data_IF_829423013312
#
_entry.id   IF_829423013312
#
_cell.length_a   1.000
_cell.length_b   1.000
_cell.length_c   1.000
_cell.angle_alpha   90.00
_cell.angle_beta   90.00
_cell.angle_gamma   90.00
#
_symmetry.space_group_name_H-M   'P 1'
#
loop_
_entity.id
_entity.type
_entity.pdbx_description
1 polymer ?
#
# COMPACT_ATOMS: atom_id res chain seq x y z
N UNK A 1 8.69 -2.47 4.92
CA UNK A 1 9.58 -3.14 4.91
C UNK A 1 10.36 -1.98 5.71
N UNK A 2 10.91 -1.97 6.61
CA UNK A 2 11.72 -1.41 7.64
C UNK A 2 13.58 -2.18 7.99
N UNK A 3 14.10 -1.62 7.42
CA UNK A 3 16.02 -2.09 7.11
C UNK A 3 16.19 -1.43 8.77
N UNK A 4 15.96 -2.94 9.98
CA UNK A 4 16.81 -2.63 10.91
C UNK A 4 18.08 -2.45 11.01
N UNK A 5 18.79 -1.15 10.87
CA UNK A 5 19.84 -0.96 10.46
C UNK A 5 20.79 -1.42 12.03
N UNK A 6 21.16 -2.32 12.56
CA UNK A 6 22.17 -2.43 13.48
C UNK A 6 23.43 -1.93 13.10
N UNK A 7 23.77 -0.63 13.68
CA UNK A 7 24.72 -0.23 14.16
C UNK A 7 25.92 -0.78 14.95
N UNK A 8 26.71 -1.30 14.37
CA UNK A 8 27.63 -2.74 14.79
C UNK A 8 28.66 -1.57 16.11
N UNK A 9 27.65 -1.67 17.31
CA UNK A 9 28.46 -0.49 18.22
C UNK A 9 29.69 -2.22 18.77
N UNK A 10 30.66 -1.69 19.18
CA UNK A 10 31.64 -2.13 19.25
C UNK A 10 31.60 -3.45 20.62
N UNK A 11 31.35 -4.54 20.44
CA UNK A 11 30.78 -5.58 22.04
C UNK A 11 31.94 -6.14 22.06
N UNK A 12 33.05 -5.73 22.76
CA UNK A 12 33.88 -6.57 23.56
C UNK A 12 33.78 -7.55 23.88
N UNK A 13 33.71 -8.94 23.50
CA UNK A 13 33.44 -9.89 23.66
C UNK A 13 34.71 -10.79 24.22
N UNK A 14 34.90 -11.17 25.78
CA UNK A 14 35.86 -12.03 26.30
C UNK A 14 36.17 -13.20 25.34
N UNK A 15 37.69 -13.36 24.96
CA UNK A 15 38.24 -14.12 23.54
C UNK A 15 38.76 -15.27 24.70
N UNK A 16 38.29 -16.41 24.75
CA UNK A 16 38.42 -17.55 25.27
C UNK A 16 39.31 -18.03 24.58
N UNK A 17 40.72 -18.51 25.05
CA UNK A 17 41.92 -19.12 23.83
C UNK A 17 41.56 -20.27 23.62
N UNK A 18 41.53 -20.99 22.66
CA UNK A 18 41.85 -21.81 22.38
C UNK A 18 41.99 -22.20 20.71
N UNK A 19 43.57 -23.07 20.91
CA UNK A 19 44.70 -23.00 19.84
C UNK A 19 43.64 -23.65 18.72
N UNK A 20 44.05 -23.00 17.22
CA UNK A 20 44.84 -23.70 16.52
C UNK A 20 44.61 -23.19 14.97
N UNK A 21 45.87 -23.55 14.36
CA UNK A 21 45.80 -22.96 12.72
C UNK A 21 45.51 -21.63 12.26
N UNK A 22 46.41 -20.85 11.98
CA UNK A 22 46.01 -19.59 10.91
C UNK A 22 46.12 -19.93 9.62
N UNK A 23 44.82 -19.66 9.53
CA UNK A 23 44.68 -20.19 7.65
C UNK A 23 44.69 -19.10 6.71
N UNK A 24 45.74 -19.18 5.37
CA UNK A 24 46.26 -18.02 5.14
C UNK A 24 45.82 -16.49 4.58
N UNK A 25 46.05 -15.60 4.71
CA UNK A 25 45.17 -14.38 4.37
C UNK A 25 43.97 -14.47 3.51
N UNK A 26 44.40 -15.16 2.63
CA UNK A 26 44.13 -14.91 0.85
C UNK A 26 42.65 -15.96 0.80
N UNK A 27 42.70 -16.89 1.76
CA UNK A 27 41.73 -17.76 1.33
C UNK A 27 40.14 -18.00 2.24
N UNK A 28 38.82 -18.01 1.20
CA UNK A 28 37.44 -17.70 1.40
C UNK A 28 37.27 -18.79 2.32
N UNK A 29 36.34 -18.71 3.48
CA UNK A 29 35.91 -19.83 4.25
C UNK A 29 34.61 -19.85 4.49
N UNK A 30 34.12 -20.45 4.37
CA UNK A 30 32.29 -21.12 4.47
C UNK A 30 32.09 -21.63 6.33
N UNK A 31 31.51 -21.27 7.00
CA UNK A 31 31.04 -21.95 7.94
C UNK A 31 29.63 -21.71 8.54
N UNK A 32 29.54 -22.91 9.11
CA UNK A 32 27.68 -23.04 9.92
C UNK A 32 27.98 -22.17 11.16
N UNK A 33 27.25 -21.01 11.70
CA UNK A 33 27.03 -21.16 12.85
C UNK A 33 25.52 -20.83 13.44
N UNK A 34 25.60 -21.29 14.43
CA UNK A 34 23.88 -21.66 14.59
C UNK A 34 22.71 -22.10 13.77
N UNK A 35 23.56 -22.64 12.76
CA UNK A 35 22.45 -23.36 11.26
C UNK A 35 22.89 -22.00 10.59
N UNK A 36 23.22 -21.15 10.44
CA UNK A 36 23.67 -20.25 8.93
C UNK A 36 24.97 -20.05 8.95
N UNK A 37 25.23 -20.16 6.94
CA UNK A 37 26.21 -20.20 6.65
C UNK A 37 26.99 -18.92 6.82
N UNK A 38 28.57 -18.89 7.46
CA UNK A 38 28.92 -17.29 7.17
C UNK A 38 30.17 -17.35 6.30
N UNK A 39 30.13 -16.61 5.23
CA UNK A 39 31.32 -16.51 4.40
C UNK A 39 32.25 -15.66 4.61
N UNK A 40 33.39 -16.01 5.31
CA UNK A 40 34.24 -15.33 5.46
C UNK A 40 35.25 -14.87 4.22
N UNK A 41 35.51 -13.45 3.73
CA UNK A 41 36.17 -13.27 2.59
C UNK A 41 36.91 -11.96 2.97
N UNK A 42 38.25 -11.54 2.42
CA UNK A 42 39.08 -10.71 2.69
C UNK A 42 38.82 -9.79 1.59
N UNK A 43 38.58 -8.08 1.93
CA UNK A 43 37.56 -7.14 0.60
C UNK A 43 38.79 -6.49 0.19
N UNK A 44 38.82 -6.11 -1.07
CA UNK A 44 40.02 -5.58 -1.66
C UNK A 44 40.64 -4.21 -1.34
N UNK A 45 40.01 -3.48 -0.90
CA UNK A 45 40.31 -1.96 -0.69
C UNK A 45 41.24 -2.10 0.70
N UNK A 46 40.25 -2.70 1.47
CA UNK A 46 41.03 -2.68 3.13
C UNK A 46 41.80 -3.43 3.48
N UNK A 47 41.51 -4.95 2.81
CA UNK A 47 42.74 -6.16 3.32
C UNK A 47 42.16 -6.67 4.75
N UNK A 48 41.07 -6.08 5.07
CA UNK A 48 40.61 -6.42 6.39
C UNK A 48 39.56 -7.88 6.08
N UNK A 49 39.07 -8.59 6.84
CA UNK A 49 38.42 -10.20 6.84
C UNK A 49 37.28 -9.42 7.22
N UNK A 50 36.14 -9.55 6.21
CA UNK A 50 34.68 -9.28 6.43
C UNK A 50 33.86 -10.67 6.63
N UNK A 51 32.82 -10.54 7.41
CA UNK A 51 32.09 -11.81 7.26
C UNK A 51 30.51 -11.69 7.07
N UNK A 52 30.48 -12.39 5.86
CA UNK A 52 28.75 -12.33 5.81
C UNK A 52 27.58 -13.65 6.08
N UNK A 53 26.84 -13.25 7.14
CA UNK A 53 25.70 -13.80 7.42
C UNK A 53 24.91 -14.31 6.31
N UNK A 54 24.57 -15.02 5.37
CA UNK A 54 23.73 -15.36 4.59
C UNK A 54 22.57 -16.47 4.94
N UNK A 55 21.27 -16.08 4.48
CA UNK A 55 20.20 -16.83 4.66
C UNK A 55 19.78 -17.68 3.65
N UNK A 56 19.49 -18.94 3.79
CA UNK A 56 20.13 -19.80 2.88
C UNK A 56 18.16 -19.69 1.57
N UNK A 57 17.52 -19.73 2.27
CA UNK A 57 16.14 -19.53 2.01
C UNK A 57 15.65 -18.13 1.36
N UNK A 58 16.49 -17.29 2.05
CA UNK A 58 15.71 -15.76 1.47
C UNK A 58 16.54 -15.37 1.15
N UNK A 59 17.72 -15.24 0.82
CA UNK A 59 18.75 -14.30 0.42
C UNK A 59 19.46 -15.45 -1.26
N UNK A 60 19.58 -14.22 -2.21
CA UNK A 60 19.79 -15.06 -3.61
C UNK A 60 21.27 -14.80 -3.97
N UNK A 61 22.08 -15.04 -4.76
CA UNK A 61 23.50 -14.97 -5.02
C UNK A 61 23.48 -13.25 -5.38
N UNK A 62 22.50 -12.60 -5.95
CA UNK A 62 22.29 -10.89 -6.70
C UNK A 62 22.53 -10.17 -5.34
N UNK A 63 21.65 -10.73 -4.00
CA UNK A 63 21.66 -10.11 -3.07
C UNK A 63 22.49 -10.19 -2.17
N UNK A 64 23.52 -11.30 -2.19
CA UNK A 64 24.76 -11.29 -1.31
C UNK A 64 26.02 -10.36 -2.01
N UNK A 65 25.82 -10.82 -3.82
CA UNK A 65 26.82 -9.55 -4.45
C UNK A 65 26.85 -8.35 -4.25
N UNK A 66 25.65 -7.91 -3.91
CA UNK A 66 25.34 -6.50 -3.71
C UNK A 66 25.86 -6.29 -2.07
N UNK A 67 25.66 -7.09 -1.38
CA UNK A 67 25.91 -7.08 0.07
C UNK A 67 27.51 -6.40 -0.09
N UNK A 68 28.02 -7.46 -0.67
CA UNK A 68 29.67 -6.97 -0.97
C UNK A 68 30.43 -6.10 -1.38
N UNK A 69 29.29 -5.50 -2.61
CA UNK A 69 29.69 -3.96 -2.80
C UNK A 69 28.97 -2.96 -2.47
N UNK A 70 28.50 -2.97 -1.34
CA UNK A 70 27.48 -2.25 -0.73
C UNK A 70 28.59 -2.27 0.49
N UNK A 71 29.45 -3.10 1.16
CA UNK A 71 30.39 -3.13 2.12
C UNK A 71 31.55 -2.68 1.70
N UNK A 72 32.41 -2.50 0.38
CA UNK A 72 33.21 -2.31 -0.51
C UNK A 72 33.44 -1.93 -1.56
N UNK A 73 33.08 -0.51 -1.45
CA UNK A 73 33.61 0.68 -3.18
C UNK A 73 34.26 -0.08 -3.94
N UNK A 74 35.63 -0.53 -3.29
CA UNK A 74 37.01 -1.12 -3.86
C UNK A 74 36.06 -2.26 -5.11
N UNK A 75 35.19 -2.98 -4.64
CA UNK A 75 34.61 -4.07 -5.46
C UNK A 75 34.08 -3.26 -6.33
N UNK A 76 34.15 -3.58 -8.26
CA UNK A 76 33.61 -2.72 -9.18
C UNK A 76 33.02 -4.13 -9.68
N UNK A 77 33.41 -4.98 -9.84
CA UNK A 77 33.08 -6.48 -10.48
C UNK A 77 32.95 -7.71 -9.63
N UNK A 78 31.70 -8.00 -9.80
CA UNK A 78 31.28 -9.59 -8.42
C UNK A 78 30.87 -10.19 -9.15
N UNK A 79 31.01 -11.94 -9.67
CA UNK A 79 30.44 -12.98 -9.94
C UNK A 79 30.75 -13.97 -9.31
N UNK A 80 29.69 -15.32 -9.64
CA UNK A 80 29.65 -15.99 -9.23
C UNK A 80 29.91 -17.42 -9.95
N UNK A 81 30.86 -18.54 -10.42
CA UNK A 81 31.01 -18.91 -11.07
C UNK A 81 31.06 -20.34 -10.32
N UNK A 82 30.15 -21.62 -11.58
CA UNK A 82 30.55 -23.10 -11.09
C UNK A 82 32.19 -23.65 -11.12
N UNK A 83 32.09 -25.03 -10.55
CA UNK A 83 33.36 -25.58 -10.62
C UNK A 83 34.11 -25.77 -12.40
N UNK A 84 32.92 -25.54 -12.54
CA UNK A 84 33.24 -26.15 -14.47
C UNK A 84 33.13 -24.47 -15.25
N UNK A 85 33.05 -23.91 -14.63
CA UNK A 85 32.99 -22.59 -15.49
C UNK A 85 32.12 -21.23 -15.72
N UNK A 86 30.91 -22.00 -15.82
CA UNK A 86 29.61 -21.22 -15.79
C UNK A 86 29.44 -20.45 -15.19
N UNK A 87 28.75 -19.17 -15.47
CA UNK A 87 28.72 -18.29 -14.58
C UNK A 87 26.60 -18.47 -14.03
N UNK A 88 26.68 -18.49 -12.59
CA UNK A 88 25.58 -18.44 -11.80
C UNK A 88 24.96 -17.27 -11.74
N UNK A 89 23.25 -17.50 -12.24
CA UNK A 89 22.59 -16.31 -11.89
C UNK A 89 22.42 -15.36 -11.04
N UNK A 90 22.32 -14.41 -10.84
CA UNK A 90 22.18 -13.53 -9.79
C UNK A 90 20.68 -13.98 -8.66
N UNK A 91 19.57 -14.31 -10.02
CA UNK A 91 18.27 -14.81 -8.68
C UNK A 91 18.43 -16.61 -8.62
N UNK A 92 19.55 -17.11 -8.34
CA UNK A 92 20.06 -18.14 -7.52
C UNK A 92 20.01 -18.19 -6.75
N UNK A 93 19.03 -18.97 -5.41
CA UNK A 93 19.00 -18.78 -4.22
C UNK A 93 20.10 -19.41 -3.48
N UNK A 94 20.86 -18.97 -2.29
CA UNK A 94 22.32 -19.54 -1.74
C UNK A 94 21.93 -20.66 -1.51
N UNK A 95 21.20 -21.13 -1.18
CA UNK A 95 20.92 -22.54 -0.70
C UNK A 95 21.44 -23.62 -1.35
N UNK A 96 21.02 -23.36 -2.97
CA UNK A 96 21.33 -23.71 -4.26
C UNK A 96 22.80 -24.24 -4.60
N UNK A 97 23.25 -22.57 -4.25
CA UNK A 97 25.00 -22.83 -4.30
C UNK A 97 25.35 -23.01 -3.29
N UNK A 98 25.14 -23.27 -1.87
CA UNK A 98 25.94 -23.43 -1.19
C UNK A 98 25.74 -25.20 -1.06
N UNK A 99 25.46 -25.97 -1.63
CA UNK A 99 25.27 -27.21 -2.05
C UNK A 99 26.18 -28.21 -2.84
N UNK A 100 26.76 -27.18 -3.44
CA UNK A 100 28.24 -27.97 -3.93
C UNK A 100 29.30 -26.29 -4.08
N UNK A 101 30.74 -26.80 -4.43
CA UNK A 101 31.28 -25.88 -4.56
C UNK A 101 31.69 -24.35 -5.64
N UNK A 102 31.67 -23.86 -5.21
CA UNK A 102 32.15 -22.63 -6.47
C UNK A 102 33.04 -22.06 -6.13
N UNK A 103 33.25 -21.21 -7.79
CA UNK A 103 34.02 -20.03 -7.86
C UNK A 103 33.97 -18.16 -7.23
N UNK A 104 34.21 -17.48 -6.83
CA UNK A 104 33.68 -16.47 -6.86
C UNK A 104 34.95 -15.77 -7.42
N UNK A 105 34.77 -14.41 -8.37
CA UNK A 105 35.42 -13.63 -9.12
C UNK A 105 35.18 -12.27 -8.80
N UNK A 106 36.01 -11.71 -7.91
CA UNK A 106 35.96 -10.22 -7.52
C UNK A 106 37.16 -9.63 -8.10
N UNK A 107 36.92 -8.55 -9.09
CA UNK A 107 37.81 -7.63 -9.79
C UNK A 107 38.75 -8.81 -10.45
N UNK A 108 38.72 -9.49 -10.88
CA UNK A 108 39.20 -10.31 -11.68
C UNK A 108 40.40 -11.57 -10.74
N UNK A 109 40.01 -11.28 -9.62
CA UNK A 109 40.82 -12.45 -8.91
C UNK A 109 39.71 -12.86 -8.84
N UNK A 110 40.31 -14.67 -8.96
CA UNK A 110 39.14 -15.85 -8.81
C UNK A 110 39.41 -16.61 -7.19
N UNK A 111 38.54 -16.75 -6.34
CA UNK A 111 38.58 -17.62 -5.27
C UNK A 111 37.62 -18.98 -5.06
N UNK A 112 38.70 -19.83 -5.01
CA UNK A 112 37.51 -21.31 -4.83
C UNK A 112 37.26 -21.26 -3.73
N UNK A 113 35.75 -21.57 -3.08
CA UNK A 113 35.20 -21.51 -2.36
C UNK A 113 34.56 -23.08 -2.19
N UNK A 114 35.32 -23.68 -0.78
CA UNK A 114 34.51 -25.10 -0.52
C UNK A 114 33.57 -24.76 0.73
N UNK A 115 32.20 -25.61 0.00
CA UNK A 115 30.96 -25.60 0.91
C UNK A 115 31.64 -27.13 1.90
N UNK A 116 31.23 -26.47 3.21
CA UNK A 116 30.96 -27.91 4.30
C UNK A 116 29.89 -28.91 3.67
N UNK A 117 30.11 -30.11 3.46
CA UNK A 117 28.94 -31.05 3.38
C UNK A 117 27.96 -30.74 4.11
N UNK A 118 26.54 -30.39 4.20
CA UNK A 118 25.57 -30.73 5.47
C UNK A 118 25.43 -32.16 5.62
N UNK A 119 26.37 -32.61 7.37
CA UNK A 119 25.97 -33.75 7.79
C UNK A 119 24.41 -33.93 7.87
N UNK A 120 23.85 -34.89 7.30
CA UNK A 120 22.72 -35.28 7.43
C UNK A 120 22.19 -35.82 8.51
N UNK A 121 21.87 -34.74 9.23
CA UNK A 121 21.55 -35.30 10.95
C UNK A 121 20.14 -36.54 11.03
N UNK A 122 20.31 -37.21 11.62
CA UNK A 122 19.31 -38.77 12.15
C UNK A 122 17.94 -37.62 12.14
N UNK A 123 17.39 -38.50 11.21
CA UNK A 123 15.74 -37.79 10.90
C UNK A 123 15.26 -37.91 11.79
N UNK A 124 14.97 -38.71 13.12
CA UNK A 124 14.43 -38.45 14.51
C UNK A 124 15.05 -37.70 15.18
N UNK A 125 15.94 -37.24 15.61
CA UNK A 125 16.55 -35.59 15.74
C UNK A 125 16.43 -34.68 14.87
N UNK A 126 16.24 -34.31 13.96
CA UNK A 126 15.65 -33.10 13.27
C UNK A 126 13.91 -32.86 13.37
N UNK A 127 13.23 -34.27 13.59
CA UNK A 127 12.10 -33.83 13.64
C UNK A 127 11.77 -33.49 15.13
N UNK A 128 12.62 -34.04 16.06
CA UNK A 128 12.44 -33.47 17.69
C UNK A 128 13.19 -32.24 17.37
N UNK A 129 13.87 -31.39 16.86
CA UNK A 129 14.79 -30.09 16.93
C UNK A 129 13.36 -29.18 15.91
N UNK A 130 12.91 -29.71 15.16
CA UNK A 130 11.87 -29.05 14.25
C UNK A 130 10.84 -28.47 15.30
N UNK A 131 10.25 -29.12 15.86
CA UNK A 131 9.08 -29.61 17.12
C UNK A 131 9.62 -28.43 18.00
N UNK A 132 10.63 -28.22 18.71
CA UNK A 132 11.37 -27.20 19.66
C UNK A 132 11.15 -26.13 18.31
N UNK A 133 11.67 -25.70 17.80
CA UNK A 133 11.72 -24.17 16.46
C UNK A 133 10.63 -23.98 16.42
N UNK A 134 9.35 -25.01 16.35
CA UNK A 134 7.88 -24.04 16.29
C UNK A 134 7.41 -23.76 17.63
N UNK A 135 7.31 -24.45 18.86
CA UNK A 135 7.64 -23.81 19.83
C UNK A 135 8.18 -22.30 19.95
N UNK A 136 9.32 -22.65 19.93
CA UNK A 136 10.19 -21.07 20.06
C UNK A 136 9.31 -20.06 19.31
N UNK A 137 8.88 -20.79 17.71
CA UNK A 137 8.64 -19.63 17.05
C UNK A 137 7.13 -19.10 17.37
N UNK A 138 6.22 -19.96 17.84
CA UNK A 138 4.78 -19.58 18.86
C UNK A 138 5.13 -19.02 19.78
N UNK A 139 6.04 -18.90 20.53
CA UNK A 139 6.41 -18.07 21.93
C UNK A 139 7.05 -16.35 21.23
N UNK A 140 8.01 -16.56 20.97
CA UNK A 140 8.28 -15.58 20.33
C UNK A 140 7.03 -14.44 19.13
N UNK A 141 6.49 -15.28 18.49
CA UNK A 141 5.39 -14.76 17.68
C UNK A 141 4.43 -14.25 18.89
N UNK A 142 4.09 -15.20 20.16
CA UNK A 142 2.86 -14.61 21.08
C UNK A 142 3.60 -13.40 22.00
N UNK A 143 5.25 -13.26 22.15
CA UNK A 143 5.64 -12.51 22.85
C UNK A 143 5.41 -10.78 22.14
N UNK A 144 6.01 -10.92 21.00
CA UNK A 144 6.05 -9.85 20.13
C UNK A 144 4.86 -9.08 19.40
N UNK A 145 3.83 -10.54 19.56
CA UNK A 145 2.22 -9.77 18.76
C UNK A 145 1.54 -8.90 18.82
N UNK A 146 1.92 -7.99 20.07
CA UNK A 146 1.18 -6.41 20.24
C UNK A 146 2.09 -5.56 19.21
N UNK A 147 3.49 -5.60 19.56
CA UNK A 147 4.74 -4.91 18.53
C UNK A 147 4.51 -4.69 17.22
N UNK A 148 4.08 -6.34 16.88
CA UNK A 148 3.74 -6.26 15.65
C UNK A 148 2.66 -5.40 14.69
N UNK A 149 1.52 -6.27 15.79
CA UNK A 149 -0.16 -5.55 15.93
C UNK A 149 -0.39 -3.93 15.86
N UNK A 150 0.18 -3.26 16.66
CA UNK A 150 0.89 -2.22 16.53
C UNK A 150 1.02 -1.58 15.75
N UNK A 151 2.45 -2.27 15.10
CA UNK A 151 3.25 -1.80 13.86
C UNK A 151 2.21 -2.01 12.50
N UNK A 152 1.48 -2.95 12.22
CA UNK A 152 0.68 -3.24 11.68
C UNK A 152 -0.25 -2.18 11.02
N UNK A 153 -0.86 -1.68 12.29
CA UNK A 153 -2.04 -0.70 12.79
C UNK A 153 -1.36 0.39 12.10
N UNK A 154 -0.08 0.99 12.53
CA UNK A 154 0.35 2.37 12.39
C UNK A 154 0.86 2.12 11.08
N UNK A 155 0.99 1.22 10.13
CA UNK A 155 1.35 1.37 9.04
C UNK A 155 -0.20 1.24 8.26
N UNK A 156 -1.03 0.88 8.32
CA UNK A 156 -2.45 0.86 7.67
C UNK A 156 -3.25 2.16 8.02
N UNK A 157 -2.99 2.76 9.11
CA UNK A 157 -3.04 4.14 9.24
C UNK A 157 -2.27 5.56 8.20
N UNK A 158 -1.40 5.10 7.94
CA UNK A 158 -0.52 5.48 7.29
C UNK A 158 -0.66 5.95 5.91
N UNK A 159 -0.66 4.62 5.45
CA UNK A 159 -1.84 4.16 4.22
C UNK A 159 -3.11 4.72 4.16
N UNK A 160 -3.81 4.79 5.10
CA UNK A 160 -5.24 4.96 4.66
C UNK A 160 -5.02 6.42 4.49
N UNK A 161 -4.02 7.69 5.56
CA UNK A 161 -4.19 8.73 5.73
C UNK A 161 -3.40 9.37 4.33
N UNK A 162 -2.58 8.93 3.52
CA UNK A 162 -2.37 9.01 2.33
C UNK A 162 -2.83 8.64 1.03
N UNK A 163 -3.72 7.38 1.44
CA UNK A 163 -4.75 7.65 0.55
C UNK A 163 -5.80 8.67 0.15
N UNK A 164 -6.29 9.17 1.44
CA UNK A 164 -7.27 10.33 1.91
C UNK A 164 -6.88 11.26 1.05
N UNK A 165 -5.44 11.55 1.60
CA UNK A 165 -4.59 12.96 0.95
C UNK A 165 -4.58 13.11 -0.27
N UNK A 166 -4.50 11.42 -0.97
CA UNK A 166 -4.77 12.06 -2.48
C UNK A 166 -5.93 12.27 -3.19
N UNK A 167 -7.10 11.70 -2.46
CA UNK A 167 -8.56 12.06 -2.23
C UNK A 167 -9.36 12.98 -2.36
N UNK A 168 -8.63 13.68 -1.32
CA UNK A 168 -9.04 15.31 -1.00
C UNK A 168 -9.09 16.09 -2.25
N UNK A 169 -8.22 16.43 -3.19
CA UNK A 169 -8.73 17.58 -4.27
C UNK A 169 -9.76 16.63 -5.47
N UNK A 170 -9.51 15.49 -5.46
CA UNK A 170 -10.71 14.87 -6.10
C UNK A 170 -12.28 15.05 -5.60
N UNK A 171 -12.11 15.11 -4.04
CA UNK A 171 -13.64 15.60 -3.72
C UNK A 171 -14.27 17.22 -3.70
N UNK A 172 -12.77 17.73 -3.34
CA UNK A 172 -13.15 19.12 -3.66
C UNK A 172 -13.69 19.52 -4.66
N UNK A 173 -13.24 18.73 -6.35
CA UNK A 173 -13.69 19.16 -7.40
C UNK A 173 -15.21 18.94 -7.58
N UNK A 174 -15.41 17.11 -7.09
CA UNK A 174 -17.08 17.07 -6.68
C UNK A 174 -17.57 18.06 -6.34
N UNK A 175 -17.30 18.25 -4.92
CA UNK A 175 -18.39 19.50 -4.01
C UNK A 175 -18.34 20.98 -4.76
N UNK A 176 -17.71 21.16 -5.69
CA UNK A 176 -17.70 22.40 -6.00
C UNK A 176 -18.53 22.43 -7.37
N UNK A 177 -19.08 21.30 -8.07
CA UNK A 177 -19.81 20.95 -9.28
C UNK A 177 -21.26 21.04 -8.54
N UNK A 178 -21.11 20.20 -7.14
CA UNK A 178 -22.56 19.88 -7.10
C UNK A 178 -23.13 21.44 -6.47
N UNK A 179 -22.48 21.91 -5.40
CA UNK A 179 -23.00 23.12 -4.88
C UNK A 179 -22.98 24.45 -6.35
N UNK A 180 -22.38 24.25 -7.25
CA UNK A 180 -22.86 24.79 -8.69
C UNK A 180 -24.00 24.90 -8.85
N UNK A 181 -24.13 23.18 -9.14
CA UNK A 181 -25.99 22.56 -9.45
C UNK A 181 -26.74 23.47 -8.51
N UNK A 182 -26.62 22.89 -7.65
CA UNK A 182 -27.32 23.65 -6.49
C UNK A 182 -27.53 25.19 -6.50
N UNK A 183 -26.73 25.66 -6.62
CA UNK A 183 -27.32 27.18 -6.71
C UNK A 183 -28.23 27.62 -8.16
N UNK A 184 -27.85 27.05 -9.30
CA UNK A 184 -28.41 27.02 -10.53
C UNK A 184 -29.71 26.55 -10.63
N UNK A 185 -30.10 25.49 -9.63
CA UNK A 185 -31.82 24.86 -9.13
C UNK A 185 -32.13 25.98 -8.67
N UNK A 186 -31.64 26.44 -7.51
CA UNK A 186 -32.54 27.33 -6.23
C UNK A 186 -33.09 28.88 -7.21
N UNK A 187 -31.77 29.50 -7.83
CA UNK A 187 -31.82 30.89 -9.05
C UNK A 187 -32.74 30.65 -9.95
N UNK A 188 -33.25 29.51 -10.51
CA UNK A 188 -34.21 29.28 -11.33
C UNK A 188 -35.63 29.21 -10.57
N UNK A 189 -35.40 28.59 -9.57
CA UNK A 189 -37.05 28.66 -8.73
C UNK A 189 -37.19 30.19 -8.08
N UNK A 190 -36.34 30.58 -7.73
CA UNK A 190 -36.40 31.91 -7.15
C UNK A 190 -36.55 32.80 -8.31
N UNK A 191 -36.39 32.89 -9.68
CA UNK A 191 -36.63 33.32 -11.05
C UNK A 191 -38.38 32.81 -11.38
N UNK A 192 -38.88 32.13 -10.98
CA UNK A 192 -40.13 31.63 -11.57
C UNK A 192 -41.02 31.86 -10.33
N UNK A 193 -40.85 31.48 -9.07
CA UNK A 193 -41.38 32.33 -8.10
C UNK A 193 -41.35 34.32 -8.58
N UNK A 194 -40.59 35.02 -8.69
CA UNK A 194 -40.24 36.13 -8.76
C UNK A 194 -41.55 37.43 -10.22
N UNK A 195 -41.60 35.78 -10.97
CA UNK A 195 -42.16 35.99 -12.59
C UNK A 195 -43.58 35.80 -12.12
N UNK A 196 -43.52 35.10 -11.36
CA UNK A 196 -45.39 34.41 -11.29
C UNK A 196 -45.70 35.33 -10.14
N UNK A 197 -44.80 36.31 -8.99
CA UNK A 197 -45.42 37.65 -8.28
C UNK A 197 -45.83 38.51 -9.43
N UNK A 198 -44.45 38.99 -10.61
CA UNK A 198 -44.71 39.83 -11.14
C UNK A 198 -46.36 40.06 -12.15
N UNK A 199 -46.17 38.64 -12.74
CA UNK A 199 -47.46 38.56 -13.63
C UNK A 199 -48.86 38.58 -12.72
N UNK A 200 -48.80 37.99 -11.38
CA UNK A 200 -49.99 38.51 -10.37
C UNK A 200 -50.09 39.76 -10.46
N UNK A 201 -49.26 40.38 -9.80
CA UNK A 201 -49.43 41.74 -9.56
C UNK A 201 -49.92 42.88 -10.97
N UNK A 202 -49.42 42.62 -12.20
CA UNK A 202 -49.70 42.84 -13.68
C UNK A 202 -51.28 43.01 -13.77
N UNK A 203 -51.56 41.43 -13.43
CA UNK A 203 -52.87 41.10 -13.97
C UNK A 203 -54.05 41.84 -13.20
N UNK A 204 -53.65 41.90 -11.75
CA UNK A 204 -54.64 42.91 -10.82
C UNK A 204 -54.75 44.28 -10.63
N UNK A 205 -53.15 45.00 -11.59
CA UNK A 205 -52.97 46.23 -11.59
C UNK A 205 -54.21 46.32 -13.09
N UNK A 206 -54.09 45.65 -14.39
CA UNK A 206 -54.83 45.53 -15.52
C UNK A 206 -56.09 45.08 -14.45
N UNK A 207 -56.96 44.61 -13.75
CA UNK A 207 -58.30 44.09 -13.37
C UNK A 207 -58.79 45.32 -12.82
N UNK A 208 -57.91 46.05 -11.84
CA UNK A 208 -59.02 47.10 -11.06
C UNK A 208 -58.33 48.79 -12.00
N UNK A 209 -57.29 49.00 -12.55
CA UNK A 209 -57.37 50.45 -12.73
C UNK A 209 -57.65 50.12 -14.67
N UNK A 210 -57.42 49.52 -15.73
CA UNK A 210 -57.56 49.35 -16.94
C UNK A 210 -58.99 49.13 -18.10
N UNK A 211 -59.45 47.42 -17.44
CA UNK A 211 -60.04 46.89 -18.07
C UNK A 211 -61.00 46.01 -16.94
N UNK A 212 -62.45 46.02 -17.46
CA UNK A 212 -63.40 45.56 -16.68
C UNK A 212 -63.17 43.63 -16.72
N UNK A 213 -63.43 42.96 -15.32
CA UNK A 213 -63.02 41.52 -14.93
C UNK A 213 -63.59 40.93 -16.12
N UNK A 214 -64.41 40.80 -17.41
CA UNK A 214 -65.45 40.35 -18.00
C UNK A 214 -64.19 40.06 -19.28
N UNK A 215 -63.38 41.32 -20.05
CA UNK A 215 -62.36 40.93 -20.72
C UNK A 215 -61.22 39.80 -19.84
N UNK A 216 -61.28 40.22 -18.97
CA UNK A 216 -59.65 39.58 -18.61
C UNK A 216 -59.75 38.30 -18.12
N UNK A 217 -61.25 37.41 -17.82
CA UNK A 217 -61.36 36.11 -17.69
C UNK A 217 -60.67 35.30 -18.55
N UNK A 218 -61.05 35.07 -20.32
CA UNK A 218 -60.56 34.46 -21.06
C UNK A 218 -59.05 34.62 -20.59
N UNK A 219 -58.22 35.68 -21.11
CA UNK A 219 -56.62 36.16 -20.97
C UNK A 219 -56.43 35.24 -19.35
N UNK A 220 -56.81 35.57 -18.32
CA UNK A 220 -56.14 34.93 -17.20
C UNK A 220 -56.17 33.12 -17.59
N UNK A 221 -57.23 32.62 -17.47
CA UNK A 221 -57.63 31.18 -18.36
C UNK A 221 -56.00 30.99 -18.89
N UNK A 222 -56.31 31.43 -20.30
CA UNK A 222 -54.90 31.13 -21.18
C UNK A 222 -53.42 30.91 -20.23
N UNK A 223 -52.72 32.22 -20.01
CA UNK A 223 -52.33 32.14 -18.58
C UNK A 223 -51.85 31.57 -17.93
N UNK A 224 -53.08 30.67 -17.07
CA UNK A 224 -52.87 29.37 -16.05
C UNK A 224 -52.63 28.69 -16.63
N UNK A 225 -53.44 27.67 -17.54
CA UNK A 225 -52.85 27.06 -18.70
C UNK A 225 -51.30 27.08 -19.25
N UNK A 226 -50.73 27.77 -19.70
CA UNK A 226 -49.83 28.15 -19.75
C UNK A 226 -48.54 27.95 -19.09
N UNK A 227 -48.88 28.25 -17.72
CA UNK A 227 -48.10 28.21 -16.45
C UNK A 227 -48.23 27.02 -16.08
N UNK A 228 -49.22 25.95 -16.07
CA UNK A 228 -49.11 24.63 -16.07
C UNK A 228 -48.43 23.60 -17.18
N UNK A 229 -48.78 24.36 -18.09
CA UNK A 229 -47.99 23.69 -19.17
C UNK A 229 -46.33 23.46 -19.19
N UNK A 230 -45.51 25.09 -19.08
CA UNK A 230 -44.86 25.41 -18.80
C UNK A 230 -44.19 24.67 -17.68
N UNK A 231 -44.77 24.31 -16.37
CA UNK A 231 -44.63 23.58 -15.02
C UNK A 231 -44.47 21.92 -15.38
N UNK A 232 -45.78 21.56 -15.95
CA UNK A 232 -45.25 20.11 -16.40
C UNK A 232 -44.27 19.68 -17.62
N UNK A 233 -43.58 20.43 -18.57
CA UNK A 233 -42.90 20.23 -19.76
C UNK A 233 -41.75 20.69 -18.33
N UNK A 234 -41.39 21.57 -17.74
CA UNK A 234 -40.32 21.86 -16.28
C UNK A 234 -40.10 20.39 -16.03
N UNK A 235 -41.32 20.17 -15.38
CA UNK A 235 -41.38 18.60 -14.82
C UNK A 235 -40.91 17.92 -15.45
N UNK A 236 -41.40 17.24 -16.37
CA UNK A 236 -41.01 16.16 -17.42
C UNK A 236 -39.25 16.22 -17.56
N UNK A 237 -38.59 17.28 -18.01
CA UNK A 237 -37.61 17.65 -17.86
C UNK A 237 -36.45 17.64 -16.79
N UNK A 238 -37.02 17.63 -15.58
CA UNK A 238 -36.27 17.62 -14.35
C UNK A 238 -36.90 16.54 -13.51
N UNK A 239 -37.80 15.35 -13.95
CA UNK A 239 -37.57 14.53 -13.60
C UNK A 239 -37.61 13.18 -13.65
N UNK A 240 -36.29 13.50 -14.10
CA UNK A 240 -35.20 12.13 -14.50
C UNK A 240 -33.63 12.61 -13.46
N UNK A 241 -34.17 13.72 -12.64
CA UNK A 241 -32.93 13.96 -11.76
C UNK A 241 -33.31 14.10 -10.11
N UNK A 242 -34.48 13.45 -9.66
CA UNK A 242 -35.20 13.73 -8.60
C UNK A 242 -34.35 12.11 -7.63
N UNK A 243 -34.32 10.96 -8.05
CA UNK A 243 -32.96 10.14 -8.08
C UNK A 243 -32.01 10.12 -7.64
N UNK A 244 -31.60 11.31 -7.02
CA UNK A 244 -30.89 11.83 -6.36
C UNK A 244 -29.34 11.35 -6.77
N UNK A 245 -29.36 9.80 -6.11
CA UNK A 245 -28.19 9.03 -5.84
C UNK A 245 -27.83 8.31 -6.99
N UNK A 246 -28.71 7.57 -8.27
CA UNK A 246 -28.34 6.83 -8.97
C UNK A 246 -27.86 7.76 -10.00
N UNK A 247 -28.59 8.36 -10.84
CA UNK A 247 -28.08 9.51 -11.90
C UNK A 247 -27.12 10.80 -11.15
N UNK A 248 -27.18 10.89 -9.93
CA UNK A 248 -26.01 11.85 -9.55
C UNK A 248 -24.64 11.07 -10.20
N UNK A 249 -24.37 9.61 -9.59
CA UNK A 249 -23.54 8.81 -9.74
C UNK A 249 -22.94 8.88 -11.33
N UNK A 250 -24.24 8.57 -12.56
CA UNK A 250 -23.96 8.20 -13.66
C UNK A 250 -23.70 9.76 -14.57
N UNK A 251 -24.43 10.51 -13.70
CA UNK A 251 -23.85 12.02 -14.00
C UNK A 251 -22.39 12.62 -13.49
N UNK A 252 -22.30 12.15 -12.23
CA UNK A 252 -20.92 12.35 -12.10
C UNK A 252 -19.73 11.56 -12.98
N UNK A 253 -20.25 9.94 -13.14
CA UNK A 253 -19.15 9.47 -14.20
C UNK A 253 -18.92 9.91 -15.68
N UNK A 254 -20.12 10.58 -16.25
CA UNK A 254 -20.38 11.17 -17.44
C UNK A 254 -19.55 12.67 -17.53
N UNK A 255 -19.72 13.23 -16.46
CA UNK A 255 -18.89 14.96 -16.28
C UNK A 255 -17.28 14.26 -15.57
N UNK A 256 -17.11 13.53 -14.95
CA UNK A 256 -15.62 12.65 -14.51
C UNK A 256 -14.74 12.28 -15.49
N UNK A 257 -15.42 11.62 -16.32
CA UNK A 257 -15.34 11.15 -17.92
C UNK A 257 -14.99 12.56 -18.84
N UNK A 258 -15.83 13.43 -18.98
CA UNK A 258 -15.74 14.34 -19.89
C UNK A 258 -14.43 15.15 -18.92
N UNK A 259 -14.35 15.73 -17.91
CA UNK A 259 -13.41 16.30 -17.55
C UNK A 259 -11.87 15.65 -17.42
N UNK A 260 -12.00 14.74 -17.12
CA UNK A 260 -11.42 13.72 -17.68
C UNK A 260 -10.09 13.97 -18.84
N UNK A 261 -11.20 13.60 -19.35
CA UNK A 261 -10.60 13.98 -21.25
C UNK A 261 -9.94 15.22 -21.73
N UNK A 262 -10.20 16.16 -20.71
CA UNK A 262 -9.96 17.69 -20.91
C UNK A 262 -8.71 17.96 -20.21
N UNK A 263 -8.92 17.53 -18.95
CA UNK A 263 -7.72 17.87 -18.08
C UNK A 263 -6.85 16.75 -17.70
N UNK A 264 -6.47 15.44 -17.99
CA UNK A 264 -5.91 14.17 -18.06
C UNK A 264 -6.43 13.81 -16.58
N UNK A 265 -7.11 13.70 -16.32
CA UNK A 265 -7.65 13.13 -15.05
C UNK A 265 -7.83 11.75 -14.90
N UNK A 266 -6.96 11.01 -14.23
CA UNK A 266 -7.43 9.14 -14.52
C UNK A 266 -8.36 9.00 -13.71
N UNK A 267 -9.65 8.44 -14.13
CA UNK A 267 -10.22 7.75 -13.73
C UNK A 267 -11.02 6.46 -13.07
N UNK A 268 -9.45 5.98 -13.81
CA UNK A 268 -8.89 4.30 -13.25
C UNK A 268 -8.32 4.73 -12.27
N UNK A 269 -7.31 5.28 -12.12
CA UNK A 269 -6.57 6.06 -10.61
C UNK A 269 -7.35 6.38 -10.01
N UNK A 270 -8.46 6.99 -9.82
CA UNK A 270 -9.60 6.96 -8.32
C UNK A 270 -10.42 5.96 -8.04
N UNK A 271 -10.46 5.24 -9.01
CA UNK A 271 -11.24 4.15 -8.52
C UNK A 271 -10.70 3.07 -7.90
N UNK A 272 -9.17 2.95 -8.04
CA UNK A 272 -8.42 2.43 -7.38
C UNK A 272 -7.78 2.98 -6.22
N UNK A 273 -7.94 3.99 -6.34
CA UNK A 273 -7.39 4.58 -4.95
C UNK A 273 -8.75 4.63 -4.11
N UNK A 274 -9.67 4.60 -3.96
CA UNK A 274 -11.56 4.44 -3.54
C UNK A 274 -11.38 2.65 -2.79
N UNK A 275 -11.09 1.45 -4.04
CA UNK A 275 -11.14 0.46 -3.81
C UNK A 275 -10.00 0.25 -2.93
N UNK A 276 -8.34 0.86 -3.31
CA UNK A 276 -7.68 0.50 -2.53
C UNK A 276 -7.40 0.67 -0.64
N UNK A 277 -8.37 1.67 -0.60
CA UNK A 277 -8.82 2.78 0.53
C UNK A 277 -9.99 1.69 1.41
N UNK A 278 -10.71 1.53 0.58
CA UNK A 278 -11.78 0.19 1.12
C UNK A 278 -11.10 -0.74 1.89
N UNK A 279 -10.25 -1.14 0.67
CA UNK A 279 -9.51 -2.43 1.45
C UNK A 279 -8.65 -2.25 2.39
N UNK A 280 -7.75 -1.10 2.67
CA UNK A 280 -7.31 -0.43 3.41
C UNK A 280 -8.17 -0.41 4.88
N UNK A 281 -9.20 0.39 5.24
CA UNK A 281 -10.00 0.39 5.83
C UNK A 281 -10.73 -0.83 6.67
N UNK A 282 -11.01 -1.85 6.05
CA UNK A 282 -11.56 -3.00 6.10
C UNK A 282 -10.33 -4.00 7.07
N UNK A 283 -9.15 -3.76 6.21
CA UNK A 283 -7.87 -4.51 7.26
C UNK A 283 -7.39 -3.89 7.90
N UNK A 284 -8.05 -2.84 8.28
CA UNK A 284 -7.70 -2.14 9.75
C UNK A 284 -8.61 -2.54 10.91
N UNK A 285 -9.89 -2.59 10.18
CA UNK A 285 -10.91 -2.93 11.02
C UNK A 285 -10.66 -4.65 11.31
N UNK A 286 -10.50 -5.48 10.24
CA UNK A 286 -9.97 -6.80 10.95
C UNK A 286 -9.19 -6.97 12.40
N UNK A 287 -7.65 -6.02 11.82
CA UNK A 287 -7.03 -6.25 12.75
C UNK A 287 -7.43 -5.48 14.15
N UNK A 288 -7.70 -4.46 14.27
CA UNK A 288 -9.16 -3.85 15.49
C UNK A 288 -9.90 -5.21 16.03
N UNK A 289 -10.46 -5.75 15.33
CA UNK A 289 -11.83 -6.36 15.55
C UNK A 289 -10.94 -8.07 16.56
N UNK A 290 -9.36 -8.23 16.01
CA UNK A 290 -8.76 -9.43 16.35
C UNK A 290 -7.86 -8.98 17.74
N UNK A 291 -7.70 -7.50 18.12
CA UNK A 291 -7.01 -7.21 19.29
C UNK A 291 -8.03 -7.14 20.17
N UNK A 292 -9.67 -6.82 20.04
CA UNK A 292 -10.53 -6.49 20.86
C UNK A 292 -11.12 -7.78 21.27
N UNK A 293 -11.08 -8.58 20.66
CA UNK A 293 -11.53 -10.59 20.85
C UNK A 293 -10.54 -10.83 21.47
N UNK A 294 -8.96 -10.39 21.58
CA UNK A 294 -8.52 -11.15 21.96
C UNK A 294 -8.14 -9.82 23.94
N UNK A 295 -8.56 -9.13 24.35
CA UNK A 295 -8.42 -8.60 25.38
C UNK A 295 -9.87 -9.08 26.38
N UNK A 296 -10.86 -9.51 25.68
CA UNK A 296 -12.02 -9.96 26.11
C UNK A 296 -11.60 -11.45 26.74
N UNK A 297 -10.77 -12.14 25.54
CA UNK A 297 -10.61 -14.05 26.03
C UNK A 297 -9.34 -13.76 27.44
N UNK A 298 -8.40 -12.62 27.77
CA UNK A 298 -7.67 -12.65 28.55
C UNK A 298 -8.43 -11.82 29.84
N UNK A 299 -9.24 -10.71 29.63
CA UNK A 299 -10.51 -10.74 30.88
C UNK A 299 -11.26 -11.86 31.46
N UNK A 300 -11.39 -12.49 30.64
CA UNK A 300 -12.08 -13.97 31.49
C UNK A 300 -11.92 -15.22 31.40
N UNK A 301 -9.92 -15.36 31.51
CA UNK A 301 -9.06 -15.84 31.71
C UNK A 301 -8.79 -15.83 33.29
N UNK A 302 -8.47 -13.88 33.69
CA UNK A 302 -8.16 -13.89 34.98
C UNK A 302 -9.71 -13.83 35.93
N UNK A 303 -10.70 -13.55 35.57
CA UNK A 303 -11.95 -14.22 36.48
C UNK A 303 -12.24 -15.52 36.84
N UNK A 304 -11.64 -16.48 36.40
CA UNK A 304 -12.50 -17.93 36.59
C UNK A 304 -10.75 -18.49 37.34
#
# INVERSE_FOLDING_TARGET
>A
LQVLQVKCGNLKYYQSHLYSTVVPPDEITVNYRHGLPLITLTLPSRKERCQFVVKPMSSTVGSFLQDLQSEDKGVKTAAVFTADGSEIPASTLMEILLMNDFKLVINKITYDVQCPRKEKLSMEHAAEMDSVKSLVHRLFTALHLEEFQKKREHHLLERIDHLKGQLQPLEQVKAGIEARSEAKTSGLLWAGLALLSVQGGALAWLTWWVYSWDIMEPVTYFITFANSMVFFAYFIVTRQDYTYSAVKSRQFLHFFHKKSKRQHFDVVRYNKLKEDLAKATESLKQVRHSLSLRMQGEELSEKN
#
